data_IF_539421717961
#
_entry.id   IF_539421717961
#
_cell.length_a   1.000
_cell.length_b   1.000
_cell.length_c   1.000
_cell.angle_alpha   90.00
_cell.angle_beta   90.00
_cell.angle_gamma   90.00
#
_symmetry.space_group_name_H-M   'P 1'
#
loop_
_entity.id
_entity.type
_entity.pdbx_description
1 polymer ?
#
# COMPACT_ATOMS: atom_id res chain seq x y z
N UNK A 1 -1.64 28.69 6.61
CA UNK A 1 -1.95 28.36 5.38
C UNK A 1 -1.92 26.66 6.13
N UNK A 2 -2.84 25.99 6.02
CA UNK A 2 -3.36 24.55 6.73
C UNK A 2 -2.80 23.61 5.22
N UNK A 3 -1.63 23.12 5.44
CA UNK A 3 -1.46 22.02 4.65
C UNK A 3 -1.63 21.20 5.15
N UNK A 4 -3.25 20.15 5.34
CA UNK A 4 -3.47 19.18 5.96
C UNK A 4 -3.11 17.53 4.80
N UNK A 5 -1.42 18.23 4.64
CA UNK A 5 -1.00 16.59 4.13
C UNK A 5 -1.60 15.67 4.90
N UNK A 6 -2.28 14.83 4.26
CA UNK A 6 -2.88 13.39 5.12
C UNK A 6 -1.51 12.74 5.74
N UNK A 7 -1.75 12.91 7.08
CA UNK A 7 -0.93 12.42 7.79
C UNK A 7 -0.58 11.07 8.40
N UNK A 8 -0.47 9.95 7.00
CA UNK A 8 -0.40 8.46 7.26
C UNK A 8 1.30 8.52 8.52
N UNK A 9 0.74 7.70 9.17
CA UNK A 9 1.65 7.26 10.14
C UNK A 9 2.02 5.70 10.41
N UNK A 10 3.53 5.53 10.77
CA UNK A 10 3.85 4.22 10.60
C UNK A 10 3.16 3.04 11.55
N UNK A 11 2.47 1.86 10.74
CA UNK A 11 2.30 1.35 11.57
C UNK A 11 1.01 0.29 11.08
N UNK A 12 0.24 -0.53 10.98
CA UNK A 12 -0.41 -1.68 10.69
C UNK A 12 -1.51 -1.06 9.58
N UNK A 13 -1.74 -1.21 8.80
CA UNK A 13 -3.16 -0.58 7.65
C UNK A 13 -4.08 -1.94 7.57
N UNK A 14 -5.22 -1.80 6.94
CA UNK A 14 -6.26 -2.58 6.38
C UNK A 14 -6.53 -2.05 5.38
N UNK A 15 -6.60 -2.94 4.55
CA UNK A 15 -6.73 -2.42 2.47
C UNK A 15 -8.47 -2.81 2.55
N UNK A 16 -8.69 -1.04 2.17
CA UNK A 16 -10.41 -1.18 1.61
C UNK A 16 -10.92 -1.50 0.42
N UNK A 17 -9.95 -1.90 -0.67
CA UNK A 17 -10.20 -2.59 -1.89
C UNK A 17 -8.89 -3.75 -2.31
N UNK A 18 -9.51 -3.83 -3.09
CA UNK A 18 -7.89 -5.06 -3.98
C UNK A 18 -6.33 -4.02 -4.67
N UNK A 19 -5.86 -4.30 -3.93
CA UNK A 19 -4.60 -3.36 -4.06
C UNK A 19 -2.91 -3.98 -4.86
N UNK A 20 -2.69 -3.62 -6.15
CA UNK A 20 -1.25 -4.07 -6.21
C UNK A 20 -0.47 -3.67 -5.51
N UNK A 21 0.85 -4.33 -4.91
CA UNK A 21 1.90 -4.25 -4.68
C UNK A 21 3.11 -3.38 -5.63
N UNK A 22 3.70 -3.31 -5.76
CA UNK A 22 4.42 -2.41 -6.75
C UNK A 22 6.18 -1.98 -6.29
N UNK A 23 6.54 -2.31 -6.94
CA UNK A 23 8.36 -1.92 -7.32
C UNK A 23 8.97 -0.59 -6.58
N UNK A 24 8.29 0.32 -6.47
CA UNK A 24 8.36 1.46 -6.46
C UNK A 24 7.15 2.73 -6.12
N UNK A 25 7.41 3.49 -5.36
CA UNK A 25 6.72 4.59 -4.98
C UNK A 25 5.76 5.54 -6.13
N UNK A 26 5.07 5.05 -6.93
CA UNK A 26 4.56 5.11 -7.93
C UNK A 26 3.71 4.08 -9.26
N UNK A 27 3.02 4.90 -10.03
CA UNK A 27 2.49 4.22 -11.13
C UNK A 27 2.80 3.77 -11.82
N UNK A 28 4.25 4.47 -12.17
CA UNK A 28 4.97 4.18 -13.08
C UNK A 28 5.88 2.91 -12.93
N UNK A 29 5.77 2.64 -11.58
CA UNK A 29 6.57 1.21 -11.08
C UNK A 29 5.74 0.02 -11.28
N UNK A 30 6.40 -1.14 -12.24
CA UNK A 30 5.55 -2.55 -12.40
C UNK A 30 5.12 -3.01 -11.09
N UNK A 31 4.12 -3.23 -11.00
CA UNK A 31 3.69 -4.29 -10.15
C UNK A 31 4.54 -5.48 -9.88
N UNK A 32 4.54 -5.82 -8.25
CA UNK A 32 5.48 -7.15 -8.22
C UNK A 32 4.53 -8.82 -8.66
N UNK A 33 5.07 -9.62 -8.96
CA UNK A 33 4.54 -10.89 -9.02
C UNK A 33 4.09 -11.18 -8.07
N UNK A 34 3.18 -12.26 -7.96
CA UNK A 34 3.29 -13.51 -6.83
C UNK A 34 4.19 -13.37 -5.94
N UNK A 35 4.88 -14.07 -6.76
CA UNK A 35 6.30 -14.85 -6.95
C UNK A 35 7.40 -14.14 -5.93
N UNK A 36 7.27 -12.81 -6.08
CA UNK A 36 8.15 -11.47 -5.33
C UNK A 36 7.52 -10.96 -3.83
N UNK A 37 6.32 -11.41 -3.56
CA UNK A 37 5.48 -11.24 -2.54
C UNK A 37 6.38 -12.04 -1.54
N UNK A 38 6.57 -11.34 -0.11
CA UNK A 38 6.35 -12.37 0.95
C UNK A 38 5.51 -13.23 1.31
N UNK A 39 5.83 -14.59 2.07
CA UNK A 39 5.16 -15.58 2.40
C UNK A 39 3.81 -15.33 2.84
N UNK A 40 3.74 -14.33 4.12
CA UNK A 40 2.39 -13.75 4.64
C UNK A 40 1.70 -12.66 3.61
N UNK A 41 2.51 -12.38 2.51
CA UNK A 41 1.72 -11.56 1.75
C UNK A 41 1.17 -12.07 0.51
N UNK A 42 1.97 -13.48 0.13
CA UNK A 42 1.51 -14.65 -0.85
C UNK A 42 -0.15 -14.88 -0.32
N UNK A 43 -0.07 -15.53 1.33
CA UNK A 43 -1.29 -15.90 2.22
C UNK A 43 -2.59 -14.86 1.90
N UNK A 44 -2.36 -13.57 1.43
CA UNK A 44 -3.56 -12.63 1.82
C UNK A 44 -3.37 -12.18 0.23
N UNK A 45 -2.84 -12.64 -0.59
CA UNK A 45 -2.86 -11.96 -2.17
C UNK A 45 -3.65 -12.97 -3.32
N UNK A 46 -4.15 -12.40 -4.54
CA UNK A 46 -4.74 -12.90 -5.41
C UNK A 46 -3.27 -13.52 -6.07
N UNK A 47 -3.21 -14.92 -6.99
CA UNK A 47 -1.90 -15.51 -7.76
C UNK A 47 -1.59 -14.21 -8.47
N UNK A 48 -2.17 -13.20 -9.18
CA UNK A 48 -1.83 -12.03 -9.60
C UNK A 48 -0.98 -10.67 -9.03
N UNK A 49 -0.75 -11.18 -7.47
CA UNK A 49 0.29 -10.49 -6.88
C UNK A 49 -0.41 -8.83 -6.17
N UNK A 50 -2.34 -8.89 -6.31
CA UNK A 50 -3.20 -8.45 -5.92
C UNK A 50 -3.45 -8.62 -3.97
N UNK A 51 -3.30 -8.38 -3.46
CA UNK A 51 -3.49 -8.51 -2.15
C UNK A 51 -5.23 -7.72 -2.24
N UNK A 52 -5.89 -8.73 -1.47
CA UNK A 52 -7.37 -8.33 -1.15
C UNK A 52 -7.70 -7.65 -0.50
N UNK A 53 -8.78 -6.86 -0.64
CA UNK A 53 -9.47 -6.46 0.97
C UNK A 53 -9.43 -6.79 1.77
N UNK A 54 -9.86 -6.32 3.29
CA UNK A 54 -9.33 -6.89 4.32
C UNK A 54 -8.18 -7.52 4.67
N UNK A 55 -7.16 -7.30 3.59
CA UNK A 55 -5.65 -7.27 3.87
C UNK A 55 -5.15 -6.83 4.90
N UNK A 56 -4.53 -7.12 6.14
CA UNK A 56 -3.61 -6.01 6.55
C UNK A 56 -1.85 -6.22 6.38
N UNK A 57 -1.55 -5.33 6.17
CA UNK A 57 -0.23 -4.74 5.81
C UNK A 57 0.24 -3.86 6.89
N UNK A 58 1.26 -3.85 7.23
CA UNK A 58 2.93 -3.27 8.25
C UNK A 58 3.24 -2.17 7.49
N UNK A 59 3.16 -1.14 7.26
CA UNK A 59 3.65 0.31 6.58
C UNK A 59 5.24 0.45 7.59
N UNK A 60 5.84 0.50 7.04
CA UNK A 60 7.40 0.75 7.70
C UNK A 60 7.60 2.04 7.41
N UNK A 61 6.72 2.28 6.40
CA UNK A 61 8.03 3.59 5.49
C UNK A 61 7.07 4.25 4.48
N UNK A 62 6.64 5.84 4.79
CA UNK A 62 5.64 6.65 3.88
C UNK A 62 6.10 7.55 2.78
N UNK A 63 5.87 7.68 1.59
CA UNK A 63 6.02 8.38 0.55
C UNK A 63 5.31 9.02 -0.07
N UNK A 64 5.07 10.19 -0.55
CA UNK A 64 4.30 11.32 -0.79
C UNK A 64 4.96 11.29 -2.25
N UNK A 65 4.19 11.37 -3.00
CA UNK A 65 4.77 11.55 -4.57
C UNK A 65 3.66 12.22 -5.07
N UNK A 66 3.84 13.47 -5.11
CA UNK A 66 2.83 14.47 -5.35
C UNK A 66 1.40 14.52 -4.64
N UNK A 67 0.40 14.36 -4.85
CA UNK A 67 -0.59 14.26 -4.42
C UNK A 67 -0.93 12.93 -3.58
N UNK A 68 -0.12 11.51 -4.54
CA UNK A 68 -0.42 10.45 -3.97
C UNK A 68 0.57 10.20 -2.88
N UNK A 69 0.14 9.38 -2.03
CA UNK A 69 0.89 8.90 -0.38
C UNK A 69 0.98 7.28 -0.67
N UNK A 70 2.05 6.75 -0.86
CA UNK A 70 2.33 5.23 -0.87
C UNK A 70 3.06 5.14 0.56
N UNK A 71 2.79 3.89 0.76
CA UNK A 71 3.30 2.66 1.81
C UNK A 71 4.75 1.98 1.42
N UNK A 72 5.33 1.91 2.44
CA UNK A 72 6.36 0.99 1.83
C UNK A 72 5.87 -0.65 3.14
N UNK A 73 6.10 -1.53 2.05
CA UNK A 73 5.61 -2.85 3.05
C UNK A 73 6.67 -3.71 2.94
N UNK A 74 7.04 -4.66 3.96
CA UNK A 74 8.14 -5.79 3.63
C UNK A 74 8.40 -6.32 1.98
N UNK A 75 6.98 -6.40 1.40
CA UNK A 75 6.52 -7.03 -0.11
C UNK A 75 7.15 -5.88 -0.43
N UNK A 76 7.06 -4.39 -1.04
CA UNK A 76 7.46 -4.01 -1.50
C UNK A 76 6.60 -2.42 -1.28
N UNK A 77 5.56 -1.72 -2.47
CA UNK A 77 4.73 -0.28 -2.19
C UNK A 77 3.52 -0.64 -2.38
N UNK A 78 2.86 -0.02 -1.79
CA UNK A 78 1.00 -0.01 -1.61
C UNK A 78 0.82 1.12 -1.94
N UNK A 79 -0.53 2.19 -2.90
CA UNK A 79 -1.53 3.28 -2.16
C UNK A 79 -2.07 3.31 -1.38
N UNK A 80 -1.60 4.40 -0.08
CA UNK A 80 -2.22 4.55 0.73
C UNK A 80 -3.42 5.59 0.08
N UNK A 81 -2.87 6.33 -0.57
CA UNK A 81 -4.16 7.36 -0.80
C UNK A 81 -3.87 7.54 -2.46
N UNK A 82 -4.39 7.54 -3.14
CA UNK A 82 -4.67 8.08 -4.43
C UNK A 82 -5.97 8.69 -5.56
N UNK A 83 -5.28 9.60 -5.30
CA UNK A 83 -6.22 10.71 -6.78
C UNK A 83 -7.17 11.16 -5.88
N UNK A 84 -7.03 11.69 -4.28
CA UNK A 84 -7.53 11.66 -3.22
C UNK A 84 -8.85 10.88 -2.45
N UNK A 85 -8.42 9.72 -3.12
CA UNK A 85 -9.21 8.44 -2.29
C UNK A 85 -8.06 7.28 -1.56
N UNK A 86 -8.70 7.58 0.33
CA UNK A 86 -8.20 6.06 0.92
C UNK A 86 -8.07 4.92 0.42
N UNK A 87 -7.28 4.37 0.51
CA UNK A 87 -7.57 2.97 0.12
C UNK A 87 -7.28 1.66 0.80
N UNK A 88 -6.51 2.47 1.84
CA UNK A 88 -6.16 2.00 3.12
C UNK A 88 -6.68 2.41 4.36
N UNK A 89 -7.37 1.78 5.66
CA UNK A 89 -7.82 2.11 6.87
C UNK A 89 -6.60 1.75 7.72
N UNK A 90 -6.01 2.67 8.90
CA UNK A 90 -5.67 2.59 9.85
C UNK A 90 -6.20 1.54 10.80
N UNK A 91 -5.29 -0.13 10.98
CA UNK A 91 -5.87 -0.75 11.62
C UNK A 91 -5.38 -0.65 13.37
N UNK A 92 -6.57 -0.55 14.03
CA UNK A 92 -6.13 -0.30 15.59
C UNK A 92 -5.34 -1.03 16.48
#
# INVERSE_FOLDING_TARGET
>A
MNISCANYTLGTYELTVNLKVRMGPGTDYKAKAYSQLTTNGKAHATSGGVLKRGTKVTVSEIIRNGDDTWGKIPSGYIALNYGGKNYVNKAI
#
